data_IF_874710493089
#
_entry.id   IF_874710493089
#
_cell.length_a   1.000
_cell.length_b   1.000
_cell.length_c   1.000
_cell.angle_alpha   90.00
_cell.angle_beta   90.00
_cell.angle_gamma   90.00
#
_symmetry.space_group_name_H-M   'P 1'
#
loop_
_entity.id
_entity.type
_entity.pdbx_description
1 polymer ?
#
# COMPACT_ATOMS: atom_id res chain seq x y z
N UNK A 1 -58.58 67.79 -15.48
CA UNK A 1 -57.23 68.35 -15.71
C UNK A 1 -56.68 67.38 -15.22
N UNK A 2 -56.13 66.58 -15.57
CA UNK A 2 -54.83 65.79 -15.88
C UNK A 2 -53.56 65.38 -15.28
N UNK A 3 -53.21 64.51 -14.77
CA UNK A 3 -52.56 63.90 -14.18
C UNK A 3 -51.98 62.53 -13.73
N UNK A 4 -52.49 60.88 -15.00
CA UNK A 4 -52.15 60.16 -15.33
C UNK A 4 -50.75 60.34 -15.99
N UNK A 5 -49.30 59.48 -15.05
CA UNK A 5 -48.34 59.36 -15.22
C UNK A 5 -48.04 57.82 -14.77
N UNK A 6 -48.08 57.05 -15.65
CA UNK A 6 -47.43 55.43 -15.58
C UNK A 6 -46.62 56.01 -15.98
N UNK A 7 -45.37 54.95 -15.24
CA UNK A 7 -44.22 54.97 -16.35
C UNK A 7 -43.85 53.92 -17.01
N UNK A 8 -43.38 53.94 -18.46
CA UNK A 8 -43.40 52.72 -19.18
C UNK A 8 -41.91 52.05 -18.97
N UNK A 9 -41.83 50.59 -18.20
CA UNK A 9 -40.66 50.05 -18.27
C UNK A 9 -40.32 49.38 -19.46
N UNK A 10 -39.11 49.94 -20.53
CA UNK A 10 -38.75 49.59 -21.99
C UNK A 10 -37.63 48.69 -21.37
N UNK A 11 -38.04 47.60 -21.72
CA UNK A 11 -37.26 46.03 -21.81
C UNK A 11 -35.66 45.92 -22.77
N UNK A 12 -34.75 46.39 -22.88
CA UNK A 12 -34.18 46.36 -24.14
C UNK A 12 -33.23 44.68 -24.20
N UNK A 13 -33.29 43.99 -25.14
CA UNK A 13 -32.86 42.56 -25.08
C UNK A 13 -31.74 43.41 -26.08
N UNK A 14 -30.30 43.82 -26.28
CA UNK A 14 -29.26 44.09 -26.59
C UNK A 14 -27.90 43.29 -25.52
N UNK A 15 -27.42 42.63 -25.85
CA UNK A 15 -26.04 41.70 -25.09
C UNK A 15 -26.31 40.48 -24.61
N UNK A 16 -26.63 39.59 -25.71
CA UNK A 16 -25.95 38.70 -25.95
C UNK A 16 -25.52 38.30 -27.39
N UNK A 17 -24.24 38.74 -28.39
CA UNK A 17 -23.88 37.62 -29.19
C UNK A 17 -22.32 38.45 -28.79
N UNK A 18 -21.14 37.61 -29.49
CA UNK A 18 -19.64 37.85 -29.41
C UNK A 18 -18.66 38.27 -28.49
N UNK A 19 -18.30 37.37 -28.00
CA UNK A 19 -16.74 37.33 -27.86
C UNK A 19 -16.28 36.43 -26.81
N UNK A 20 -15.12 35.74 -27.02
CA UNK A 20 -14.90 34.23 -26.65
C UNK A 20 -14.95 32.87 -26.81
N UNK A 21 -15.04 32.42 -28.44
CA UNK A 21 -15.13 31.14 -28.73
C UNK A 21 -14.03 30.66 -29.46
N UNK A 22 -13.11 31.27 -29.68
CA UNK A 22 -12.26 31.58 -30.98
C UNK A 22 -10.95 30.87 -30.68
N UNK A 23 -10.26 30.46 -29.64
CA UNK A 23 -8.99 30.79 -29.49
C UNK A 23 -8.59 29.46 -28.11
N UNK A 24 -9.25 28.49 -27.88
CA UNK A 24 -8.40 27.48 -27.41
C UNK A 24 -8.28 25.93 -28.08
N UNK A 25 -8.40 25.82 -29.15
CA UNK A 25 -8.74 24.73 -29.98
C UNK A 25 -7.28 24.45 -31.29
N UNK A 26 -5.92 25.44 -30.01
CA UNK A 26 -4.52 25.30 -30.95
C UNK A 26 -3.94 25.09 -29.91
N UNK A 27 -3.63 24.08 -28.97
CA UNK A 27 -2.80 23.28 -28.24
C UNK A 27 -2.65 21.79 -29.01
N UNK A 28 -1.93 21.97 -29.86
CA UNK A 28 -1.03 20.72 -29.97
C UNK A 28 -0.61 19.57 -29.60
N UNK A 29 -1.62 18.51 -29.48
CA UNK A 29 -1.26 16.93 -28.80
C UNK A 29 -0.11 16.61 -29.88
N UNK A 30 0.79 17.03 -29.59
CA UNK A 30 2.43 16.48 -30.01
C UNK A 30 2.56 14.99 -29.47
N UNK A 31 2.58 14.01 -30.11
CA UNK A 31 2.80 12.55 -30.08
C UNK A 31 4.29 12.71 -29.47
N UNK A 32 4.71 12.34 -28.04
CA UNK A 32 5.91 12.23 -27.73
C UNK A 32 5.89 10.06 -27.98
N UNK A 33 6.84 10.08 -28.97
CA UNK A 33 7.30 9.05 -29.04
C UNK A 33 8.27 8.78 -28.07
N UNK A 34 8.04 7.65 -27.05
CA UNK A 34 8.60 6.20 -27.19
C UNK A 34 9.97 6.32 -27.59
N UNK A 35 10.67 6.09 -26.32
CA UNK A 35 12.13 5.89 -26.44
C UNK A 35 12.16 5.41 -24.80
N UNK A 36 11.70 4.08 -25.12
CA UNK A 36 12.15 2.61 -23.99
C UNK A 36 13.31 2.19 -24.46
N UNK A 37 14.59 3.21 -23.69
CA UNK A 37 15.26 2.37 -23.50
C UNK A 37 16.35 1.46 -23.02
N UNK A 38 16.65 0.27 -23.58
CA UNK A 38 16.93 -0.94 -23.24
C UNK A 38 18.03 -0.76 -22.42
N UNK A 39 17.94 -1.41 -20.85
CA UNK A 39 19.22 -1.49 -20.35
C UNK A 39 19.53 -2.99 -20.41
N UNK A 40 20.74 -3.26 -21.65
CA UNK A 40 21.63 -4.11 -21.31
C UNK A 40 22.02 -5.08 -20.17
N UNK A 41 21.60 -6.25 -19.75
CA UNK A 41 22.30 -6.94 -18.60
C UNK A 41 23.87 -7.11 -19.32
N UNK A 42 24.21 -6.78 -17.90
CA UNK A 42 26.11 -7.07 -18.14
C UNK A 42 26.02 -8.92 -17.81
N UNK A 43 26.55 -9.42 -19.27
CA UNK A 43 26.86 -11.11 -19.04
C UNK A 43 28.22 -11.33 -18.08
N UNK A 44 27.70 -12.43 -17.23
CA UNK A 44 28.27 -13.36 -16.16
C UNK A 44 29.14 -14.20 -16.86
N UNK A 45 30.44 -13.03 -17.17
CA UNK A 45 31.54 -14.52 -17.37
C UNK A 45 31.68 -15.24 -16.43
N UNK A 46 31.76 -16.49 -16.28
CA UNK A 46 32.67 -17.47 -15.85
C UNK A 46 34.18 -17.49 -16.09
N UNK A 47 35.11 -17.54 -15.17
CA UNK A 47 36.13 -17.79 -15.30
C UNK A 47 36.88 -18.73 -14.47
N UNK A 48 37.49 -19.67 -15.07
CA UNK A 48 37.97 -20.76 -14.40
C UNK A 48 39.52 -20.62 -13.42
N UNK A 49 39.31 -22.05 -12.75
CA UNK A 49 40.16 -22.21 -11.95
C UNK A 49 41.73 -21.99 -12.13
N UNK A 50 42.43 -21.51 -11.30
CA UNK A 50 44.20 -22.28 -11.21
C UNK A 50 44.81 -22.35 -10.19
N UNK A 51 44.90 -23.39 -9.70
CA UNK A 51 45.70 -24.07 -9.23
C UNK A 51 46.70 -23.65 -8.29
N UNK A 52 47.11 -23.58 -6.95
CA UNK A 52 48.47 -23.59 -6.50
C UNK A 52 49.33 -23.99 -6.63
N UNK A 53 50.55 -23.65 -6.79
CA UNK A 53 52.09 -23.93 -6.47
C UNK A 53 52.78 -22.87 -6.40
N UNK A 54 52.95 -22.56 -4.95
CA UNK A 54 54.46 -21.92 -4.45
C UNK A 54 54.30 -21.79 -2.87
N UNK A 55 55.06 -22.98 -2.60
CA UNK A 55 55.52 -23.63 -1.23
C UNK A 55 56.83 -22.92 -1.00
N UNK A 56 56.50 -21.79 -0.08
CA UNK A 56 57.55 -20.98 0.33
C UNK A 56 58.44 -21.88 1.22
N UNK A 57 59.84 -22.29 1.49
CA UNK A 57 61.00 -23.12 2.09
C UNK A 57 60.79 -22.65 3.54
N UNK A 58 60.62 -23.70 4.43
CA UNK A 58 60.04 -22.99 6.42
C UNK A 58 61.24 -22.27 6.72
N UNK A 59 61.35 -21.12 7.57
CA UNK A 59 62.29 -20.54 7.87
C UNK A 59 62.31 -21.13 9.31
N UNK A 60 63.78 -21.20 9.96
CA UNK A 60 64.40 -21.79 11.02
C UNK A 60 63.98 -21.41 12.17
N UNK A 61 63.77 -22.37 13.67
CA UNK A 61 63.07 -21.30 14.52
C UNK A 61 63.80 -20.85 14.82
N UNK A 62 63.16 -19.67 15.59
CA UNK A 62 63.98 -18.48 16.58
C UNK A 62 64.74 -18.58 17.84
N UNK A 63 65.51 -18.17 18.28
CA UNK A 63 65.91 -18.18 19.66
C UNK A 63 65.47 -18.46 20.75
N UNK A 64 64.27 -17.69 20.72
CA UNK A 64 62.76 -17.86 21.72
C UNK A 64 62.56 -19.44 22.11
N UNK A 65 62.26 -20.04 20.47
CA UNK A 65 61.68 -21.19 21.03
C UNK A 65 62.82 -22.15 21.20
N UNK A 66 63.77 -21.91 20.81
CA UNK A 66 65.25 -23.06 21.34
C UNK A 66 65.16 -22.75 22.68
N UNK A 67 65.14 -21.34 23.83
CA UNK A 67 65.14 -21.12 24.82
C UNK A 67 64.07 -21.62 25.85
N UNK A 68 62.52 -21.47 25.22
CA UNK A 68 61.14 -22.65 25.48
C UNK A 68 61.86 -24.32 25.87
N UNK A 69 62.24 -24.42 24.45
CA UNK A 69 62.70 -25.99 24.78
C UNK A 69 63.83 -26.71 25.50
N UNK A 70 64.58 -25.59 25.64
CA UNK A 70 65.52 -25.82 26.35
C UNK A 70 65.64 -25.96 27.96
N UNK A 71 64.37 -24.64 28.53
CA UNK A 71 63.99 -24.73 29.53
C UNK A 71 62.79 -25.83 30.09
N UNK A 72 62.49 -26.34 29.29
CA UNK A 72 61.43 -27.26 29.85
C UNK A 72 61.93 -28.71 30.12
N UNK A 73 63.28 -29.20 28.89
CA UNK A 73 63.99 -30.24 29.16
C UNK A 73 65.20 -30.31 30.45
N UNK A 74 65.36 -29.17 30.91
CA UNK A 74 66.39 -28.46 32.03
C UNK A 74 65.54 -28.88 33.14
N UNK A 75 64.36 -28.72 33.12
CA UNK A 75 63.41 -29.18 34.60
C UNK A 75 63.03 -30.57 34.84
N UNK A 76 62.96 -31.16 33.67
CA UNK A 76 62.60 -32.99 33.50
C UNK A 76 64.21 -33.75 33.58
N UNK A 77 64.97 -32.75 32.69
CA UNK A 77 66.46 -33.63 33.65
C UNK A 77 66.81 -33.34 35.35
N UNK A 78 66.30 -32.18 35.93
CA UNK A 78 66.53 -31.72 37.12
C UNK A 78 65.78 -33.12 38.11
N UNK A 79 64.54 -33.13 37.30
CA UNK A 79 63.62 -33.88 38.40
C UNK A 79 64.71 -34.95 37.88
N UNK A 80 64.92 -36.12 36.88
CA UNK A 80 65.37 -36.67 36.74
C UNK A 80 66.54 -37.19 37.81
N UNK A 81 67.66 -36.03 38.02
CA UNK A 81 68.71 -36.52 38.63
C UNK A 81 68.41 -36.24 40.31
N UNK A 82 67.42 -35.76 40.61
CA UNK A 82 66.40 -35.65 41.84
C UNK A 82 66.38 -37.40 42.00
N UNK A 83 65.33 -37.86 40.98
CA UNK A 83 64.93 -38.89 41.84
C UNK A 83 66.20 -40.06 41.73
N UNK A 84 67.17 -40.31 41.11
CA UNK A 84 68.55 -40.76 40.68
C UNK A 84 69.46 -40.45 42.04
N UNK A 85 69.42 -39.24 42.28
CA UNK A 85 70.05 -38.99 43.95
C UNK A 85 69.88 -40.36 44.91
N UNK A 86 68.00 -39.93 44.92
CA UNK A 86 67.78 -40.62 46.09
C UNK A 86 67.77 -42.24 45.92
N UNK A 87 67.75 -42.81 44.60
CA UNK A 87 67.86 -43.77 44.78
C UNK A 87 69.98 -44.45 44.89
N UNK A 88 70.53 -43.46 44.90
CA UNK A 88 71.76 -43.99 44.61
C UNK A 88 72.32 -43.90 46.37
N UNK A 89 71.64 -42.97 47.17
CA UNK A 89 71.84 -43.32 48.43
C UNK A 89 71.16 -44.35 49.26
N UNK A 90 70.94 -45.18 48.92
CA UNK A 90 70.63 -46.54 49.77
C UNK A 90 69.73 -46.53 50.69
N UNK A 91 68.46 -45.35 50.67
CA UNK A 91 67.40 -45.12 51.22
C UNK A 91 66.42 -45.87 50.74
N UNK A 92 66.30 -46.93 49.93
CA UNK A 92 65.27 -46.91 48.93
C UNK A 92 64.23 -48.44 50.16
N UNK A 93 65.57 -48.69 50.89
CA UNK A 93 64.78 -50.45 51.51
C UNK A 93 65.20 -49.96 53.25
N UNK A 94 65.05 -48.51 54.34
CA UNK A 94 64.48 -48.14 55.66
C UNK A 94 63.40 -47.77 55.74
N UNK A 95 62.89 -47.85 54.81
CA UNK A 95 61.26 -46.78 55.08
C UNK A 95 60.18 -47.84 55.84
N UNK A 96 60.86 -48.66 56.44
CA UNK A 96 59.34 -49.74 57.08
C UNK A 96 60.25 -50.09 58.59
N UNK A 97 60.68 -49.47 59.16
CA UNK A 97 60.80 -49.20 61.12
C UNK A 97 61.26 -47.95 61.32
N UNK A 98 59.97 -47.23 61.90
CA UNK A 98 60.21 -46.38 62.64
C UNK A 98 60.64 -45.08 62.65
N UNK A 99 59.67 -44.21 61.56
CA UNK A 99 60.15 -42.66 62.35
C UNK A 99 58.79 -41.74 61.01
N UNK A 100 58.36 -41.03 62.47
CA UNK A 100 57.43 -39.91 62.10
C UNK A 100 56.53 -40.03 60.62
N UNK A 101 55.04 -39.75 60.69
CA UNK A 101 54.12 -39.70 59.87
C UNK A 101 54.20 -38.49 58.68
N UNK A 102 54.96 -37.27 59.25
CA UNK A 102 55.19 -36.38 58.27
C UNK A 102 56.16 -36.58 57.32
N UNK A 103 56.87 -36.99 57.22
CA UNK A 103 57.98 -37.83 56.42
C UNK A 103 57.33 -38.84 55.03
N UNK A 104 56.50 -39.88 55.79
CA UNK A 104 55.85 -40.65 54.68
C UNK A 104 55.11 -39.82 53.35
N UNK A 105 53.93 -38.44 54.45
CA UNK A 105 53.04 -37.96 53.34
C UNK A 105 54.07 -37.12 52.71
N UNK A 106 54.78 -36.80 53.03
CA UNK A 106 56.11 -36.09 51.80
C UNK A 106 56.44 -36.68 50.42
N UNK A 107 56.90 -38.17 51.09
CA UNK A 107 57.38 -38.71 50.09
C UNK A 107 55.84 -38.60 49.12
N UNK A 108 55.06 -39.74 49.29
CA UNK A 108 53.77 -39.80 48.74
C UNK A 108 53.14 -38.71 47.95
N UNK A 109 53.47 -37.54 48.64
CA UNK A 109 52.06 -36.23 48.08
C UNK A 109 54.18 -35.79 46.32
N UNK A 110 55.36 -36.59 47.15
CA UNK A 110 56.39 -36.00 45.81
C UNK A 110 56.07 -37.12 44.66
N UNK A 111 56.14 -38.07 45.18
CA UNK A 111 54.94 -39.15 43.80
C UNK A 111 54.06 -39.07 43.07
N UNK A 112 52.99 -38.54 43.86
CA UNK A 112 51.75 -38.16 43.38
C UNK A 112 51.93 -37.02 42.43
N UNK A 113 52.70 -36.30 42.49
CA UNK A 113 52.65 -34.37 41.72
C UNK A 113 54.34 -35.18 40.66
N UNK A 114 55.18 -35.87 40.63
CA UNK A 114 55.71 -36.52 39.27
C UNK A 114 54.94 -37.08 38.40
N UNK A 115 54.23 -37.92 39.04
CA UNK A 115 53.40 -38.83 38.20
C UNK A 115 52.36 -38.13 37.17
N UNK A 116 51.68 -36.89 37.70
CA UNK A 116 50.71 -35.99 37.31
C UNK A 116 51.36 -35.54 36.30
N UNK A 117 52.82 -35.01 36.40
CA UNK A 117 53.57 -34.70 35.19
C UNK A 117 53.70 -35.49 34.42
N UNK A 118 54.13 -36.73 33.91
CA UNK A 118 54.13 -37.13 33.24
C UNK A 118 53.02 -37.87 32.28
N UNK A 119 51.91 -37.90 32.92
CA UNK A 119 50.47 -38.07 32.17
C UNK A 119 50.07 -37.03 31.32
N UNK A 120 50.36 -35.45 31.80
CA UNK A 120 50.10 -34.08 31.42
C UNK A 120 51.15 -33.84 30.15
N UNK A 121 52.41 -34.53 30.14
CA UNK A 121 53.24 -34.20 28.88
C UNK A 121 52.69 -34.32 27.58
N UNK A 122 52.37 -35.75 27.69
CA UNK A 122 51.83 -36.28 26.02
C UNK A 122 50.63 -34.85 25.70
N UNK A 123 50.38 -34.78 26.39
CA UNK A 123 49.16 -33.92 25.98
C UNK A 123 48.99 -32.61 25.81
N UNK A 124 49.73 -31.96 26.23
CA UNK A 124 50.62 -30.28 26.14
C UNK A 124 51.21 -30.98 24.88
N UNK A 125 52.22 -31.79 24.46
CA UNK A 125 52.95 -31.86 22.86
C UNK A 125 51.78 -32.64 22.05
N UNK A 126 50.98 -32.89 22.29
CA UNK A 126 49.78 -33.14 21.45
C UNK A 126 49.05 -31.81 20.86
N UNK A 127 48.61 -31.26 21.62
CA UNK A 127 47.76 -29.70 21.25
C UNK A 127 49.11 -28.92 21.01
N UNK A 128 50.23 -28.75 20.91
CA UNK A 128 51.19 -27.85 20.40
C UNK A 128 51.24 -27.95 19.16
N UNK A 129 51.46 -29.68 18.73
CA UNK A 129 51.50 -30.19 17.92
C UNK A 129 50.16 -29.36 16.55
N UNK A 130 49.11 -29.79 17.39
CA UNK A 130 47.67 -29.05 16.75
C UNK A 130 47.63 -27.87 16.53
N UNK A 131 48.27 -27.13 17.40
CA UNK A 131 48.46 -25.11 17.29
C UNK A 131 49.36 -25.19 16.54
N UNK A 132 50.48 -25.58 16.28
CA UNK A 132 51.42 -25.36 15.07
C UNK A 132 51.43 -25.79 13.66
N UNK A 133 50.01 -26.27 13.52
CA UNK A 133 49.34 -26.45 12.10
C UNK A 133 49.20 -24.81 11.79
N UNK A 134 49.70 -23.94 12.34
CA UNK A 134 49.42 -22.47 11.95
C UNK A 134 48.92 -21.89 10.62
N UNK A 135 48.72 -22.79 9.18
CA UNK A 135 48.42 -22.48 8.09
C UNK A 135 46.49 -22.06 8.53
N UNK A 136 46.15 -22.27 9.22
CA UNK A 136 44.70 -22.11 10.21
C UNK A 136 44.82 -20.91 10.40
N UNK A 137 45.59 -19.96 11.18
CA UNK A 137 45.80 -18.24 11.98
C UNK A 137 46.28 -17.53 10.17
N UNK A 138 47.22 -17.85 9.67
CA UNK A 138 47.25 -17.15 8.20
C UNK A 138 45.85 -17.50 7.23
N UNK A 139 45.03 -18.62 7.17
CA UNK A 139 44.50 -18.64 6.35
C UNK A 139 42.49 -17.58 7.00
N UNK A 140 42.94 -17.85 8.43
CA UNK A 140 42.06 -17.03 9.31
C UNK A 140 42.52 -15.30 9.04
N UNK A 141 43.99 -15.28 9.57
CA UNK A 141 44.19 -13.66 8.90
C UNK A 141 43.57 -13.04 7.36
N UNK A 142 44.19 -13.73 6.40
CA UNK A 142 43.47 -13.18 5.25
C UNK A 142 42.11 -13.77 4.88
N UNK A 143 40.96 -14.21 5.23
CA UNK A 143 40.05 -14.31 5.18
C UNK A 143 39.28 -13.35 6.14
N UNK A 144 39.94 -12.78 6.99
CA UNK A 144 39.59 -11.42 7.42
C UNK A 144 39.86 -10.07 7.09
N UNK A 145 41.01 -10.29 6.41
CA UNK A 145 41.37 -9.01 5.10
C UNK A 145 40.68 -8.64 4.18
N UNK A 146 40.17 -10.24 3.75
CA UNK A 146 39.01 -10.34 2.56
C UNK A 146 37.67 -9.74 2.91
N UNK A 147 37.11 -10.41 4.29
CA UNK A 147 36.28 -10.18 4.60
C UNK A 147 35.95 -8.10 5.11
N UNK A 148 37.21 -8.02 5.37
CA UNK A 148 37.70 -6.52 5.54
C UNK A 148 37.42 -5.77 4.42
N UNK A 149 38.06 -5.89 3.46
CA UNK A 149 37.73 -5.53 2.07
C UNK A 149 36.67 -5.42 1.44
N UNK A 150 35.68 -6.82 1.62
CA UNK A 150 34.20 -7.00 1.41
C UNK A 150 33.20 -5.78 1.62
N UNK A 151 33.51 -5.70 3.09
CA UNK A 151 32.85 -5.06 3.66
C UNK A 151 33.01 -2.97 3.51
N UNK A 152 34.46 -2.97 3.28
CA UNK A 152 34.59 -1.73 2.55
C UNK A 152 34.20 -1.69 1.50
N UNK A 153 34.02 -2.19 0.45
CA UNK A 153 33.09 -2.25 -0.83
C UNK A 153 31.87 -1.88 -0.70
N UNK A 154 31.09 -2.64 0.49
CA UNK A 154 29.86 -2.80 0.60
C UNK A 154 29.25 -1.15 1.26
N UNK A 155 30.23 -1.13 2.18
CA UNK A 155 30.07 0.39 2.42
C UNK A 155 30.29 1.85 1.50
N UNK A 156 31.22 1.58 0.92
CA UNK A 156 30.97 2.64 -0.54
C UNK A 156 29.84 2.35 -1.42
N UNK A 157 29.50 1.48 -1.78
CA UNK A 157 28.25 1.09 -2.11
C UNK A 157 27.07 1.61 -1.50
N UNK A 158 26.41 1.24 -0.39
CA UNK A 158 25.97 1.73 0.45
C UNK A 158 26.30 3.38 0.41
N UNK A 159 26.95 4.21 0.47
CA UNK A 159 26.98 5.29 0.60
C UNK A 159 26.84 6.20 -0.57
N UNK A 160 27.19 5.16 -2.03
CA UNK A 160 26.52 5.44 -2.59
C UNK A 160 25.02 5.69 -3.11
N UNK A 161 24.43 4.62 -2.80
CA UNK A 161 23.26 4.87 -2.53
C UNK A 161 22.26 5.54 -1.76
N UNK A 162 22.77 5.79 -0.59
CA UNK A 162 22.52 7.26 0.14
C UNK A 162 22.60 8.52 -1.12
N UNK A 163 23.65 8.52 -0.97
CA UNK A 163 24.00 9.82 -1.96
C UNK A 163 22.97 9.88 -2.89
N UNK A 164 22.51 8.61 -3.77
CA UNK A 164 21.32 8.81 -4.76
C UNK A 164 19.83 9.05 -4.45
N UNK A 165 19.74 8.01 -3.31
CA UNK A 165 18.53 8.78 -2.00
C UNK A 165 18.13 10.14 -1.94
N UNK A 166 19.36 10.92 -1.74
CA UNK A 166 19.46 12.03 -1.06
C UNK A 166 19.05 13.05 -2.33
N UNK A 167 19.50 12.89 -3.40
CA UNK A 167 19.46 13.58 -4.65
C UNK A 167 17.77 13.48 -5.36
N UNK A 168 17.17 12.07 -5.39
CA UNK A 168 16.39 11.61 -5.28
C UNK A 168 14.94 12.87 -4.31
N UNK A 169 15.16 12.93 -3.49
CA UNK A 169 14.63 13.57 -2.27
C UNK A 169 14.64 15.11 -2.70
N UNK A 170 16.02 15.72 -2.85
CA UNK A 170 15.76 17.02 -3.33
C UNK A 170 15.12 17.03 -4.50
N UNK A 171 15.13 16.20 -5.68
CA UNK A 171 13.80 16.16 -6.63
C UNK A 171 12.74 16.32 -6.39
N UNK A 172 12.07 15.37 -5.35
CA UNK A 172 10.72 15.78 -5.00
C UNK A 172 10.71 16.72 -4.06
N UNK A 173 11.26 17.37 -3.48
CA UNK A 173 11.21 18.44 -3.25
C UNK A 173 10.87 19.98 -3.72
N UNK A 174 11.78 19.50 -4.85
CA UNK A 174 11.57 20.80 -5.99
C UNK A 174 9.98 20.73 -6.91
N UNK A 175 9.56 19.12 -7.09
CA UNK A 175 8.32 19.05 -7.41
C UNK A 175 7.43 19.36 -6.43
N UNK A 176 8.07 19.22 -5.42
CA UNK A 176 6.47 19.85 -4.34
C UNK A 176 6.16 21.37 -4.12
N UNK A 177 7.53 22.19 -4.59
CA UNK A 177 7.83 23.63 -4.12
C UNK A 177 6.76 24.13 -5.68
N UNK A 178 7.02 23.62 -6.77
CA UNK A 178 6.52 23.84 -8.03
C UNK A 178 4.75 23.35 -8.10
N UNK A 179 4.16 22.24 -7.44
CA UNK A 179 3.36 21.88 -7.05
C UNK A 179 1.96 22.83 -6.06
N UNK A 180 3.24 23.27 -5.09
CA UNK A 180 2.65 24.11 -4.38
C UNK A 180 2.52 25.93 -4.93
N UNK A 181 3.27 25.79 -5.44
CA UNK A 181 3.44 27.65 -6.30
C UNK A 181 2.32 27.43 -7.91
N UNK A 182 2.17 26.21 -8.21
CA UNK A 182 0.93 25.60 -9.12
C UNK A 182 -0.36 25.85 -8.19
N UNK A 183 -0.92 25.66 -7.21
CA UNK A 183 -1.85 25.49 -6.40
C UNK A 183 -2.28 26.63 -5.67
N UNK A 184 -1.51 27.53 -5.23
CA UNK A 184 -1.50 29.09 -5.06
C UNK A 184 -1.96 30.08 -6.40
N UNK A 185 -1.49 29.46 -7.38
CA UNK A 185 -1.80 30.26 -8.38
C UNK A 185 -3.18 29.36 -9.36
N UNK A 186 -3.24 28.42 -8.99
CA UNK A 186 -4.83 27.68 -9.72
C UNK A 186 -5.90 27.77 -7.95
N UNK A 187 -5.56 28.19 -7.42
CA UNK A 187 -6.58 27.75 -6.00
C UNK A 187 -7.84 28.60 -6.44
N UNK A 188 -7.36 29.61 -7.36
CA UNK A 188 -8.65 30.65 -7.71
C UNK A 188 -9.79 29.58 -8.45
N UNK A 189 -9.33 29.45 -9.75
CA UNK A 189 -9.67 28.37 -10.26
C UNK A 189 -10.56 27.09 -9.98
N UNK A 190 -9.75 26.58 -9.14
CA UNK A 190 -10.42 25.32 -7.75
C UNK A 190 -11.81 25.79 -7.94
N UNK A 191 -11.78 27.36 -7.01
CA UNK A 191 -13.25 27.59 -6.29
C UNK A 191 -14.09 28.07 -7.72
N UNK A 192 -14.11 28.76 -8.47
CA UNK A 192 -14.63 28.71 -9.98
C UNK A 192 -15.32 27.26 -10.25
N UNK A 193 -13.92 26.35 -10.61
CA UNK A 193 -14.80 24.67 -10.74
C UNK A 193 -15.73 24.86 -10.30
N UNK A 194 -15.17 24.57 -8.57
CA UNK A 194 -16.21 24.11 -7.82
C UNK A 194 -17.31 24.45 -7.42
N UNK A 195 -17.78 25.89 -7.65
CA UNK A 195 -18.93 26.54 -7.82
C UNK A 195 -19.65 26.28 -9.32
N UNK A 196 -19.24 25.95 -10.38
CA UNK A 196 -19.64 25.35 -11.11
C UNK A 196 -20.26 24.04 -11.09
N UNK A 197 -19.82 23.18 -10.39
CA UNK A 197 -20.04 21.93 -10.26
C UNK A 197 -21.40 21.98 -9.15
N UNK A 198 -21.54 22.85 -8.32
CA UNK A 198 -22.63 23.44 -7.89
C UNK A 198 -23.93 23.87 -8.18
N UNK A 199 -23.62 24.04 -9.20
CA UNK A 199 -24.59 25.32 -9.99
C UNK A 199 -24.78 24.23 -11.22
N UNK A 200 -24.13 23.34 -11.59
CA UNK A 200 -24.48 22.32 -11.81
C UNK A 200 -25.29 21.37 -11.31
N UNK A 201 -25.13 20.97 -10.02
CA UNK A 201 -26.03 20.05 -8.79
C UNK A 201 -27.31 20.13 -8.70
N UNK A 202 -27.20 21.71 -8.89
CA UNK A 202 -28.54 22.62 -8.33
C UNK A 202 -29.21 22.53 -9.21
N UNK A 203 -28.65 23.20 -10.80
CA UNK A 203 -29.94 22.63 -11.76
C UNK A 203 -29.94 21.57 -11.90
N UNK A 204 -29.51 20.51 -12.28
CA UNK A 204 -30.07 19.19 -12.31
C UNK A 204 -30.78 19.09 -10.96
N UNK A 205 -30.79 18.70 -9.96
CA UNK A 205 -31.43 18.84 -8.81
C UNK A 205 -32.84 19.63 -9.92
N UNK A 206 -33.13 20.85 -9.79
CA UNK A 206 -34.07 21.30 -10.34
C UNK A 206 -34.71 20.86 -11.59
N UNK A 207 -34.47 20.47 -12.40
CA UNK A 207 -34.67 19.60 -14.05
C UNK A 207 -35.11 18.39 -13.28
N UNK A 208 -34.74 17.94 -12.39
CA UNK A 208 -35.67 16.49 -11.37
C UNK A 208 -36.80 16.73 -11.20
N UNK A 209 -37.11 17.74 -10.34
CA UNK A 209 -38.35 18.50 -9.95
C UNK A 209 -39.45 18.70 -10.94
N UNK A 210 -38.90 19.48 -11.80
CA UNK A 210 -39.29 19.75 -13.32
C UNK A 210 -40.10 18.50 -14.04
N UNK A 211 -39.44 17.50 -14.11
CA UNK A 211 -39.66 16.38 -14.24
C UNK A 211 -40.74 15.75 -13.25
N UNK A 212 -40.33 15.22 -12.50
CA UNK A 212 -41.46 14.59 -11.77
C UNK A 212 -42.76 15.35 -11.68
N UNK A 213 -43.03 17.10 -11.20
CA UNK A 213 -44.55 17.32 -11.52
C UNK A 213 -44.83 17.64 -13.14
N UNK A 214 -43.63 17.22 -13.91
CA UNK A 214 -45.13 17.46 -15.66
C UNK A 214 -45.26 15.59 -15.16
N UNK A 215 -44.10 14.66 -14.87
CA UNK A 215 -44.94 12.75 -15.21
C UNK A 215 -46.35 13.38 -13.90
N UNK A 216 -45.94 13.79 -12.86
CA UNK A 216 -47.47 13.95 -11.86
C UNK A 216 -48.85 14.85 -12.47
N UNK A 217 -48.54 15.56 -13.45
CA UNK A 217 -49.70 16.67 -14.19
C UNK A 217 -50.00 15.67 -14.80
N UNK A 218 -49.36 14.49 -16.05
CA UNK A 218 -49.70 13.59 -16.90
C UNK A 218 -50.72 12.19 -16.26
N UNK A 219 -50.00 12.01 -15.13
CA UNK A 219 -50.67 11.03 -14.41
C UNK A 219 -51.88 11.14 -13.92
N UNK A 220 -52.45 12.80 -13.45
CA UNK A 220 -53.18 12.91 -13.07
C UNK A 220 -54.57 13.70 -13.85
N UNK A 221 -54.15 13.95 -15.31
CA UNK A 221 -54.75 14.09 -16.72
C UNK A 221 -55.22 12.50 -16.93
N UNK A 222 -54.49 11.50 -16.76
CA UNK A 222 -54.73 10.12 -17.23
C UNK A 222 -55.94 9.35 -16.16
N UNK A 223 -55.48 9.81 -14.65
CA UNK A 223 -56.37 9.65 -13.81
C UNK A 223 -57.93 10.67 -14.17
N UNK A 224 -57.89 11.59 -14.65
CA UNK A 224 -59.07 12.41 -14.67
C UNK A 224 -60.11 11.76 -15.71
N UNK A 225 -59.00 11.72 -17.13
CA UNK A 225 -58.98 11.18 -18.38
C UNK A 225 -60.32 9.42 -18.27
N UNK A 226 -59.76 9.08 -17.61
CA UNK A 226 -60.29 7.36 -17.01
C UNK A 226 -61.56 7.52 -16.18
N UNK A 227 -61.49 8.44 -14.89
CA UNK A 227 -63.13 8.76 -14.84
C UNK A 227 -63.97 9.84 -15.59
N UNK A 228 -64.83 9.08 -16.60
CA UNK A 228 -65.60 9.94 -17.45
C UNK A 228 -66.69 9.70 -17.06
N UNK A 229 -67.39 9.45 -16.05
CA UNK A 229 -68.36 9.16 -15.29
C UNK A 229 -69.05 10.06 -14.48
N UNK A 230 -67.48 10.97 -13.60
CA UNK A 230 -67.86 11.79 -12.86
C UNK A 230 -67.96 11.39 -11.43
N UNK A 231 -67.78 10.13 -10.82
CA UNK A 231 -68.13 9.94 -9.51
C UNK A 231 -66.98 9.61 -8.96
N UNK A 232 -66.05 9.95 -9.20
CA UNK A 232 -64.89 10.19 -8.65
C UNK A 232 -64.52 9.18 -7.95
N UNK A 233 -64.55 7.87 -8.16
CA UNK A 233 -64.68 6.45 -7.49
C UNK A 233 -64.30 5.75 -8.74
N UNK A 234 -62.92 5.07 -8.10
CA UNK A 234 -62.50 4.21 -9.39
C UNK A 234 -62.32 2.93 -9.13
N UNK A 235 -63.61 2.09 -10.10
CA UNK A 235 -63.80 0.92 -10.00
C UNK A 235 -63.19 -0.02 -10.22
N UNK A 236 -62.87 -1.65 -10.15
CA UNK A 236 -61.72 -2.23 -10.30
C UNK A 236 -61.50 -2.62 -11.85
N UNK A 237 -62.05 -2.32 -12.35
CA UNK A 237 -62.05 -2.51 -14.18
C UNK A 237 -61.55 -1.17 -15.09
N UNK A 238 -61.73 -0.10 -14.23
CA UNK A 238 -60.56 1.48 -14.30
C UNK A 238 -59.27 1.23 -13.91
N UNK A 239 -59.17 0.80 -12.56
CA UNK A 239 -57.68 -0.29 -12.08
C UNK A 239 -56.98 -0.36 -13.27
N UNK A 240 -57.72 -1.06 -13.94
CA UNK A 240 -56.59 -2.18 -15.14
C UNK A 240 -56.34 -1.08 -16.51
N UNK A 241 -57.19 0.01 -16.39
CA UNK A 241 -56.86 0.88 -17.40
C UNK A 241 -55.92 1.95 -17.00
N UNK A 242 -55.67 2.41 -15.53
CA UNK A 242 -55.17 3.39 -15.03
C UNK A 242 -54.07 2.70 -15.25
N UNK A 243 -53.69 1.24 -14.95
CA UNK A 243 -52.31 0.39 -14.89
C UNK A 243 -51.95 0.44 -16.29
N UNK A 244 -52.71 -0.12 -16.92
CA UNK A 244 -51.97 0.16 -18.43
C UNK A 244 -51.52 1.44 -18.90
N UNK A 245 -52.62 2.71 -18.82
CA UNK A 245 -52.39 4.00 -18.97
C UNK A 245 -50.77 4.90 -18.33
N UNK A 246 -50.82 3.97 -16.88
CA UNK A 246 -49.43 4.71 -16.44
C UNK A 246 -48.31 4.02 -16.89
N UNK A 247 -48.34 2.38 -17.54
CA UNK A 247 -47.21 1.61 -18.24
C UNK A 247 -46.95 2.24 -19.74
N UNK A 248 -48.07 2.89 -20.19
CA UNK A 248 -47.54 3.70 -21.59
C UNK A 248 -47.10 4.70 -21.63
N UNK A 249 -46.96 5.09 -20.35
CA UNK A 249 -46.29 6.72 -20.09
C UNK A 249 -44.65 5.96 -20.03
N UNK A 250 -43.67 6.72 -21.12
CA UNK A 250 -42.64 6.27 -21.61
C UNK A 250 -41.21 6.58 -20.32
N UNK A 251 -41.59 6.32 -19.32
CA UNK A 251 -40.48 7.37 -17.93
C UNK A 251 -41.14 6.75 -16.60
N UNK A 252 -41.87 5.83 -16.32
CA UNK A 252 -42.57 4.98 -15.10
C UNK A 252 -42.40 3.97 -15.01
N UNK A 253 -41.27 3.54 -14.00
CA UNK A 253 -41.64 1.67 -13.92
C UNK A 253 -41.94 2.04 -12.44
N UNK A 254 -43.03 1.18 -11.86
CA UNK A 254 -43.55 0.86 -10.87
C UNK A 254 -44.59 0.06 -10.73
N UNK A 255 -44.46 -1.23 -9.45
CA UNK A 255 -45.26 -2.63 -9.50
C UNK A 255 -46.83 -2.20 -9.62
N UNK A 256 -47.05 -2.76 -10.32
CA UNK A 256 -48.55 -2.75 -10.70
C UNK A 256 -49.37 -4.03 -9.89
N UNK A 257 -49.22 -4.96 -8.84
CA UNK A 257 -49.51 -5.34 -8.16
C UNK A 257 -50.06 -4.47 -6.53
N UNK A 258 -48.77 -4.38 -6.02
CA UNK A 258 -48.72 -3.35 -5.21
C UNK A 258 -49.58 -2.29 -5.19
N UNK A 259 -49.43 -1.47 -6.57
CA UNK A 259 -50.31 -0.21 -6.99
C UNK A 259 -51.59 -0.54 -6.78
N UNK A 260 -52.14 -1.80 -7.32
CA UNK A 260 -53.56 -2.65 -7.10
C UNK A 260 -53.89 -2.97 -5.90
N UNK A 261 -53.04 -3.18 -4.75
CA UNK A 261 -53.76 -3.38 -3.52
C UNK A 261 -53.57 -2.16 -2.70
N UNK A 262 -52.93 -1.25 -3.30
CA UNK A 262 -52.99 0.12 -2.19
C UNK A 262 -54.25 1.08 -2.69
N UNK A 263 -54.31 0.96 -3.91
CA UNK A 263 -55.68 1.57 -4.52
C UNK A 263 -57.21 0.51 -3.72
N UNK A 264 -57.20 -0.58 -4.14
CA UNK A 264 -57.86 -1.30 -3.18
C UNK A 264 -57.95 -1.08 -1.70
N UNK A 265 -57.26 -0.69 -0.96
CA UNK A 265 -57.41 -0.84 0.53
C UNK A 265 -57.72 0.93 0.63
N UNK A 266 -57.35 1.61 -0.33
CA UNK A 266 -57.90 3.07 -0.35
C UNK A 266 -59.56 3.22 -0.51
N UNK A 267 -60.63 2.28 -1.13
CA UNK A 267 -61.55 2.24 -1.59
C UNK A 267 -62.15 2.74 -2.66
N UNK A 268 -60.91 3.43 -3.14
CA UNK A 268 -60.84 3.79 -4.79
C UNK A 268 -61.44 5.47 -4.58
N UNK A 269 -61.46 6.57 -3.85
CA UNK A 269 -61.42 7.98 -3.88
C UNK A 269 -60.38 8.21 -4.77
N UNK A 270 -60.45 9.45 -5.70
CA UNK A 270 -59.77 9.74 -6.77
C UNK A 270 -58.74 10.46 -5.94
N UNK A 271 -59.06 11.08 -4.86
CA UNK A 271 -58.18 12.29 -4.16
C UNK A 271 -57.60 11.40 -3.30
N UNK A 272 -57.48 10.19 -2.79
CA UNK A 272 -56.66 9.05 -1.65
C UNK A 272 -56.05 8.81 -3.08
N UNK A 273 -56.06 8.39 -4.70
CA UNK A 273 -55.17 7.71 -5.65
C UNK A 273 -54.60 8.64 -5.81
N UNK A 274 -55.03 9.87 -5.98
CA UNK A 274 -54.09 10.97 -6.16
C UNK A 274 -52.63 11.41 -5.35
N UNK A 275 -53.12 11.05 -3.61
CA UNK A 275 -51.98 11.02 -2.56
C UNK A 275 -51.44 9.97 -2.84
N UNK A 276 -51.37 9.12 -2.93
CA UNK A 276 -50.74 7.53 -3.23
C UNK A 276 -49.82 7.68 -4.49
N UNK A 277 -50.06 8.46 -5.04
CA UNK A 277 -49.27 8.59 -6.98
C UNK A 277 -47.98 10.19 -6.66
N UNK A 278 -48.80 10.68 -5.55
CA UNK A 278 -47.81 11.77 -5.28
C UNK A 278 -46.84 11.19 -4.45
N UNK A 279 -47.24 10.84 -3.17
CA UNK A 279 -46.12 10.13 -2.47
C UNK A 279 -45.17 9.40 -2.85
N UNK A 280 -45.50 7.85 -4.10
CA UNK A 280 -44.42 7.64 -4.93
C UNK A 280 -43.61 8.19 -6.00
N UNK A 281 -44.21 9.51 -6.12
CA UNK A 281 -43.25 10.49 -6.94
C UNK A 281 -42.04 11.24 -6.13
N UNK A 282 -42.77 11.93 -5.17
CA UNK A 282 -41.71 12.48 -4.26
C UNK A 282 -40.99 11.87 -3.50
N UNK A 283 -41.23 10.38 -3.09
CA UNK A 283 -40.76 9.61 -1.88
C UNK A 283 -41.49 10.27 -1.10
N UNK A 284 -41.04 9.35 0.47
CA UNK A 284 -41.83 9.58 1.27
C UNK A 284 -40.61 10.58 1.97
N UNK A 285 -40.94 12.01 1.66
CA UNK A 285 -40.18 13.24 2.23
C UNK A 285 -40.36 13.07 3.81
N UNK A 286 -39.15 13.24 4.51
CA UNK A 286 -38.71 12.34 5.82
C UNK A 286 -39.62 13.50 6.69
N UNK A 287 -40.51 13.27 7.06
CA UNK A 287 -41.67 13.84 8.48
C UNK A 287 -43.16 13.54 8.49
N UNK A 288 -44.23 12.75 7.01
CA UNK A 288 -45.30 12.17 7.52
C UNK A 288 -45.05 10.86 8.13
N UNK A 289 -45.50 10.49 9.27
CA UNK A 289 -45.75 9.08 9.77
C UNK A 289 -47.16 8.46 9.05
N UNK A 290 -46.84 8.03 8.12
CA UNK A 290 -48.15 7.50 6.89
C UNK A 290 -46.84 6.28 6.85
N UNK A 291 -48.04 5.15 6.42
CA UNK A 291 -48.09 3.87 6.20
C UNK A 291 -46.06 4.18 4.85
N UNK A 292 -45.60 3.66 4.66
CA UNK A 292 -44.26 3.28 3.71
C UNK A 292 -45.19 2.58 2.62
N UNK A 293 -45.40 3.27 1.50
CA UNK A 293 -45.94 2.70 0.08
C UNK A 293 -44.79 1.85 -0.28
N UNK A 294 -44.97 0.25 -0.63
CA UNK A 294 -43.91 -0.55 -0.81
C UNK A 294 -43.78 -0.22 -2.76
N UNK A 295 -44.57 0.59 -3.47
CA UNK A 295 -44.27 0.81 -4.61
C UNK A 295 -43.19 2.28 -4.39
N UNK A 296 -41.99 2.32 -5.11
CA UNK A 296 -41.50 4.00 -5.49
C UNK A 296 -41.58 3.83 -7.35
N UNK A 297 -41.71 5.57 -7.84
CA UNK A 297 -41.80 5.00 -8.84
C UNK A 297 -40.04 5.75 -8.97
N UNK A 298 -39.07 4.68 -9.66
CA UNK A 298 -38.16 5.13 -10.42
C UNK A 298 -38.18 5.89 -11.84
N UNK A 299 -38.25 7.13 -11.47
CA UNK A 299 -38.00 8.22 -12.75
C UNK A 299 -36.42 7.91 -13.40
N UNK A 300 -36.25 7.68 -14.53
CA UNK A 300 -35.07 8.04 -15.87
C UNK A 300 -34.39 9.33 -15.53
N UNK A 301 -32.77 9.35 -15.80
CA UNK A 301 -32.32 9.85 -14.80
C UNK A 301 -32.25 11.40 -16.08
N UNK A 302 -32.72 12.47 -15.58
CA UNK A 302 -32.87 13.48 -16.52
C UNK A 302 -31.88 13.34 -17.46
N UNK A 303 -30.73 13.17 -18.01
CA UNK A 303 -29.65 13.01 -19.01
C UNK A 303 -30.39 12.36 -19.70
N UNK A 304 -31.02 11.28 -19.66
CA UNK A 304 -31.29 10.29 -21.07
C UNK A 304 -33.04 10.88 -21.16
N UNK A 305 -33.24 11.22 -20.40
CA UNK A 305 -34.76 12.31 -20.89
C UNK A 305 -34.55 13.25 -21.77
N UNK A 306 -33.44 14.22 -21.29
CA UNK A 306 -33.14 15.05 -22.47
C UNK A 306 -32.47 14.41 -23.99
N UNK A 307 -31.74 13.92 -23.77
CA UNK A 307 -31.03 12.89 -24.95
C UNK A 307 -31.88 12.05 -26.34
N UNK A 308 -33.10 11.40 -25.52
CA UNK A 308 -34.37 11.03 -26.07
C UNK A 308 -34.94 12.25 -26.61
N UNK A 309 -35.11 13.17 -26.04
CA UNK A 309 -35.89 14.35 -26.94
C UNK A 309 -35.28 14.64 -27.85
N UNK A 310 -33.72 15.41 -27.42
CA UNK A 310 -32.74 16.07 -28.70
C UNK A 310 -32.20 14.86 -29.68
N UNK A 311 -32.61 13.30 -29.62
CA UNK A 311 -32.50 12.55 -30.89
C UNK A 311 -33.85 12.60 -31.55
N UNK A 312 -34.69 12.75 -30.90
CA UNK A 312 -36.70 12.56 -31.37
C UNK A 312 -36.66 13.80 -31.97
N UNK A 313 -36.03 14.74 -32.45
CA UNK A 313 -36.41 16.56 -33.18
C UNK A 313 -35.56 16.07 -34.60
N UNK A 314 -34.99 15.13 -34.97
CA UNK A 314 -33.90 15.20 -36.30
C UNK A 314 -35.24 14.79 -37.38
N UNK A 315 -36.28 14.09 -36.64
CA UNK A 315 -37.20 13.10 -38.18
C UNK A 315 -38.41 13.28 -38.74
N UNK A 316 -38.32 15.02 -38.51
CA UNK A 316 -39.79 15.58 -39.45
C UNK A 316 -39.07 16.59 -40.57
N UNK A 317 -38.57 16.12 -41.28
CA UNK A 317 -37.90 16.56 -42.68
C UNK A 317 -38.20 15.81 -43.80
N UNK A 318 -39.24 15.30 -44.03
CA UNK A 318 -39.61 14.96 -45.32
C UNK A 318 -40.81 14.92 -45.79
N UNK A 319 -41.77 15.68 -46.44
CA UNK A 319 -42.61 15.81 -47.19
C UNK A 319 -41.88 15.48 -48.56
#
# INVERSE_FOLDING_TARGET
>A
MDKSSSPALSFEPSLVQNIHYAEFNKFEITTMDNELEYFDEPEKDRDEGAVNANQEPAKPAGAKEWLLRAGGMANIAMQAVNISLTYSKGAALKVWQGQNATLQAGQACTYASSGLGIVNSPVVIYKERQLTKEDTFRAALNGIREQQGRLSEQNDILSAEIDDLESEVRRMQDIEMALKELSEVQGTQINELLDLVRQNKEINEGMRHVLKNKVLEEVISLVLDIDNDGSFTIQNNEIDRLIIGMNLIDEIKFDAQAFRTDVIACGGNVDEVIMIIKRMIHGSSEGEVGRETACQIEIEDPENWFQKQKGGGSVSGRR
#
